data_IF_761012421388
#
_entry.id   IF_761012421388
#
_cell.length_a   1.000
_cell.length_b   1.000
_cell.length_c   1.000
_cell.angle_alpha   90.00
_cell.angle_beta   90.00
_cell.angle_gamma   90.00
#
_symmetry.space_group_name_H-M   'P 1'
#
loop_
_entity.id
_entity.type
_entity.pdbx_description
1 polymer ?
#
# COMPACT_ATOMS: atom_id res chain seq x y z
N UNK A 1 -9.07 5.48 -11.02
CA UNK A 1 -8.66 4.53 -9.92
C UNK A 1 -8.76 5.38 -8.83
N UNK A 2 -7.53 6.10 -8.76
CA UNK A 2 -7.00 6.70 -7.22
C UNK A 2 -7.98 7.65 -6.49
N UNK A 3 -8.99 8.48 -7.47
CA UNK A 3 -9.68 9.73 -6.97
C UNK A 3 -10.93 9.55 -6.62
N UNK A 4 -11.48 8.15 -6.81
CA UNK A 4 -13.19 8.25 -6.64
C UNK A 4 -13.11 7.29 -4.75
N UNK A 5 -11.42 6.90 -4.17
CA UNK A 5 -11.11 6.01 -3.43
C UNK A 5 -11.65 6.96 -1.53
N UNK A 6 -12.00 6.10 -0.61
CA UNK A 6 -11.72 7.25 0.52
C UNK A 6 -10.29 7.51 1.43
N UNK A 7 -9.77 8.63 1.16
CA UNK A 7 -8.13 8.79 0.89
C UNK A 7 -7.74 9.33 1.46
N UNK A 8 -8.45 10.33 2.24
CA UNK A 8 -8.58 11.16 3.65
C UNK A 8 -9.56 11.68 3.51
N UNK A 9 -9.89 12.07 5.08
CA UNK A 9 -11.55 12.72 6.01
C UNK A 9 -11.28 13.80 5.71
N UNK A 10 -12.35 14.98 4.99
CA UNK A 10 -12.70 16.33 5.66
C UNK A 10 -12.61 16.55 6.87
N UNK A 11 -12.72 15.92 7.37
CA UNK A 11 -12.88 15.91 10.00
C UNK A 11 -11.26 15.84 9.69
N UNK A 12 -10.50 15.78 8.91
CA UNK A 12 -8.92 16.03 9.35
C UNK A 12 -7.69 16.46 8.20
N UNK A 13 -8.02 17.08 7.78
CA UNK A 13 -7.31 17.28 6.24
C UNK A 13 -6.07 17.55 6.38
N UNK A 14 -5.30 17.52 7.30
CA UNK A 14 -3.78 17.64 7.41
C UNK A 14 -3.04 16.37 7.92
N UNK A 15 -3.94 15.26 8.15
CA UNK A 15 -3.09 14.26 7.98
C UNK A 15 -3.89 13.30 6.73
N UNK A 16 -2.76 12.76 5.81
CA UNK A 16 -3.78 12.40 4.31
C UNK A 16 -2.56 10.92 4.27
N UNK A 17 -1.99 10.06 5.28
CA UNK A 17 -1.23 8.97 4.59
C UNK A 17 -1.89 8.10 3.76
N UNK A 18 -2.96 7.86 3.83
CA UNK A 18 -3.35 7.11 2.80
C UNK A 18 -3.08 7.52 1.29
N UNK A 19 -3.27 8.52 1.29
CA UNK A 19 -3.11 9.75 -0.07
C UNK A 19 -1.63 9.58 -0.57
N UNK A 20 -0.75 10.16 0.73
CA UNK A 20 0.63 10.21 0.39
C UNK A 20 1.30 9.09 0.47
N UNK A 21 0.70 7.82 0.64
CA UNK A 21 1.14 6.26 0.23
C UNK A 21 1.16 6.01 -1.17
N UNK A 22 -0.19 6.11 -1.47
CA UNK A 22 -0.70 6.22 -2.99
C UNK A 22 0.50 7.31 -3.87
N UNK A 23 1.00 8.23 -3.37
CA UNK A 23 1.37 9.02 -4.39
C UNK A 23 3.18 8.47 -4.31
N UNK A 24 3.71 8.25 -3.17
CA UNK A 24 5.03 7.66 -3.28
C UNK A 24 4.45 6.62 -4.21
N UNK A 25 3.79 5.52 -3.95
CA UNK A 25 3.96 4.23 -4.68
C UNK A 25 3.49 4.56 -6.39
N UNK A 26 2.44 5.71 -7.03
CA UNK A 26 2.78 6.23 -8.07
C UNK A 26 4.40 6.28 -8.58
N UNK A 27 5.16 7.37 -8.09
CA UNK A 27 6.07 7.93 -8.45
C UNK A 27 7.32 6.60 -8.01
N UNK A 28 7.12 5.80 -7.44
CA UNK A 28 8.13 4.12 -7.32
C UNK A 28 7.76 2.92 -8.46
N UNK A 29 6.38 3.03 -8.64
CA UNK A 29 5.79 1.81 -9.57
C UNK A 29 5.57 2.12 -10.75
N UNK A 30 4.71 3.60 -11.55
CA UNK A 30 4.35 3.89 -12.77
C UNK A 30 4.98 3.25 -13.64
N UNK A 31 4.32 1.80 -14.70
CA UNK A 31 4.43 1.32 -15.75
C UNK A 31 5.45 0.09 -15.36
N UNK A 32 5.59 -0.30 -14.13
CA UNK A 32 6.39 -1.41 -13.59
C UNK A 32 5.52 -2.13 -12.49
N UNK A 33 4.39 -1.54 -11.32
CA UNK A 33 3.46 -2.71 -10.92
C UNK A 33 2.47 -1.92 -10.89
N UNK A 34 1.78 -2.25 -9.18
CA UNK A 34 0.45 -1.38 -9.45
C UNK A 34 0.17 -1.18 -8.27
N UNK A 35 -0.67 -0.06 -7.55
CA UNK A 35 -1.13 0.01 -5.86
C UNK A 35 -2.64 0.30 -5.68
N UNK A 36 -2.95 0.30 -4.84
CA UNK A 36 -4.36 0.39 -4.51
C UNK A 36 -4.53 0.94 -2.73
N UNK A 37 -5.84 1.32 -2.37
CA UNK A 37 -6.16 1.84 -1.62
C UNK A 37 -6.45 0.29 -0.70
N UNK A 38 -6.38 -0.32 0.34
CA UNK A 38 -6.77 -1.22 0.38
C UNK A 38 -7.55 -1.11 2.04
N UNK A 39 -8.73 -2.48 2.28
CA UNK A 39 -9.55 -1.80 3.12
C UNK A 39 -10.88 -0.64 3.01
N UNK A 40 -11.13 -0.40 4.17
CA UNK A 40 -12.38 0.98 3.83
C UNK A 40 -11.70 1.73 3.84
N UNK A 41 -10.56 2.65 3.50
CA UNK A 41 -10.31 3.57 3.12
C UNK A 41 -10.10 4.68 5.08
N UNK A 42 -9.75 5.70 4.64
CA UNK A 42 -9.13 6.77 5.57
C UNK A 42 -7.98 6.28 6.62
N UNK A 43 -8.02 5.83 7.37
CA UNK A 43 -7.11 5.04 8.49
C UNK A 43 -6.46 3.43 8.12
N UNK A 44 -6.84 3.88 6.57
CA UNK A 44 -6.28 2.17 6.32
C UNK A 44 -4.61 1.96 5.32
N UNK A 45 -4.60 0.87 5.27
CA UNK A 45 -3.68 0.19 4.33
C UNK A 45 -3.70 1.07 2.70
N UNK A 46 -2.28 0.76 2.07
CA UNK A 46 -2.41 0.60 0.81
C UNK A 46 -2.04 -0.89 0.36
N UNK A 47 -2.17 -1.92 -0.61
CA UNK A 47 -1.51 -2.77 -1.43
C UNK A 47 -1.04 -2.56 -2.37
N UNK A 48 0.01 -2.98 -2.93
CA UNK A 48 1.03 -2.73 -3.91
C UNK A 48 1.50 -3.84 -4.61
N UNK A 49 1.40 -4.06 -5.64
CA UNK A 49 2.22 -5.32 -6.57
C UNK A 49 3.02 -4.44 -7.01
N UNK A 50 4.29 -5.36 -6.19
CA UNK A 50 6.07 -4.24 -6.77
C UNK A 50 6.67 -5.82 -7.14
N UNK A 51 7.40 -5.25 -8.67
CA UNK A 51 8.40 -6.41 -9.07
C UNK A 51 9.34 -6.96 -7.92
N UNK A 52 9.99 -8.04 -7.79
CA UNK A 52 10.65 -8.30 -6.82
C UNK A 52 12.05 -7.80 -6.65
N UNK A 53 12.67 -7.15 -7.78
CA UNK A 53 13.89 -5.99 -7.94
C UNK A 53 13.47 -5.13 -7.29
N UNK A 54 12.88 -4.62 -7.20
CA UNK A 54 12.25 -3.42 -6.47
C UNK A 54 11.83 -3.13 -5.37
N UNK A 55 11.52 -4.82 -4.36
CA UNK A 55 10.82 -4.91 -3.50
C UNK A 55 11.82 -4.46 -2.31
N UNK A 56 12.97 -4.44 -1.95
CA UNK A 56 13.61 -3.55 -0.75
C UNK A 56 13.44 -2.24 -0.60
N UNK A 57 13.72 -1.39 -2.15
CA UNK A 57 13.71 0.04 -1.79
C UNK A 57 12.13 0.63 -2.09
N UNK A 58 11.22 -0.19 -2.50
CA UNK A 58 9.92 -0.13 -1.95
C UNK A 58 9.42 -0.03 -0.66
N UNK A 59 10.14 -0.78 -0.03
CA UNK A 59 9.92 -1.40 1.28
C UNK A 59 10.75 -0.12 2.50
N UNK A 60 12.00 0.35 1.72
CA UNK A 60 12.48 1.59 2.65
C UNK A 60 12.19 2.85 2.45
N UNK A 61 11.52 3.21 1.29
CA UNK A 61 11.22 4.26 1.24
C UNK A 61 9.92 4.79 1.65
N UNK A 62 9.61 3.41 2.34
CA UNK A 62 7.59 3.43 2.74
C UNK A 62 7.93 3.74 4.15
N UNK A 63 9.05 2.94 4.95
CA UNK A 63 9.49 2.66 5.79
C UNK A 63 10.04 4.42 6.79
N UNK A 64 10.68 4.46 5.63
CA UNK A 64 11.74 6.36 5.86
C UNK A 64 10.05 6.68 6.47
N UNK A 65 9.28 7.41 5.82
CA UNK A 65 7.57 8.07 5.70
C UNK A 65 6.98 7.77 6.47
N UNK A 66 7.06 6.37 6.86
CA UNK A 66 5.56 6.08 8.03
C UNK A 66 6.15 5.68 9.04
N UNK A 67 7.43 5.26 8.80
CA UNK A 67 8.18 4.84 10.25
C UNK A 67 8.56 3.16 9.80
N UNK A 68 9.75 2.89 10.67
CA UNK A 68 9.92 0.98 10.79
C UNK A 68 8.86 0.34 11.12
N UNK A 69 8.91 -0.57 10.27
CA UNK A 69 8.12 -1.64 10.55
C UNK A 69 6.35 -1.13 9.99
N UNK A 70 6.29 -0.50 9.35
CA UNK A 70 5.23 0.21 8.44
C UNK A 70 4.82 -0.86 7.39
N UNK A 71 5.38 -1.17 6.49
CA UNK A 71 5.60 -1.58 5.31
C UNK A 71 5.74 -3.16 5.60
N UNK A 72 5.20 -4.38 4.83
CA UNK A 72 5.01 -5.50 5.52
C UNK A 72 4.89 -6.60 3.93
N UNK A 73 5.96 -7.14 3.72
CA UNK A 73 5.91 -8.13 2.57
C UNK A 73 4.82 -9.09 3.03
N UNK A 74 4.19 -9.17 1.73
CA UNK A 74 3.15 -10.48 1.70
C UNK A 74 3.38 -11.55 1.05
N UNK A 75 3.07 -12.70 0.96
CA UNK A 75 2.98 -13.52 -0.31
C UNK A 75 1.18 -14.38 -0.44
N UNK A 76 1.30 -14.57 -1.79
CA UNK A 76 -0.13 -14.76 -2.18
C UNK A 76 0.04 -16.64 -2.43
N UNK A 77 -1.36 -16.75 -0.63
CA UNK A 77 -1.09 -18.22 -0.94
C UNK A 77 -1.29 -18.82 -2.29
N UNK A 78 -1.19 -19.82 -2.75
CA UNK A 78 -1.58 -20.86 -3.61
C UNK A 78 -3.47 -21.52 -3.15
N UNK A 79 -3.22 -21.57 -1.92
CA UNK A 79 -4.65 -22.39 -1.23
C UNK A 79 -5.48 -21.45 -0.35
N UNK A 80 -6.57 -21.18 -0.30
CA UNK A 80 -7.71 -20.47 0.70
C UNK A 80 -7.54 -21.65 2.29
N UNK A 81 -8.69 -21.65 2.43
CA UNK A 81 -9.12 -21.93 3.59
C UNK A 81 -9.16 -23.93 3.60
N UNK A 82 -8.50 -24.82 3.76
CA UNK A 82 -8.16 -26.09 3.23
C UNK A 82 -8.47 -27.42 4.55
N UNK A 83 -9.17 -28.09 4.16
CA UNK A 83 -9.27 -29.12 5.45
C UNK A 83 -8.45 -30.00 5.34
N UNK A 84 -7.37 -30.29 6.11
CA UNK A 84 -6.18 -31.18 6.79
C UNK A 84 -7.00 -32.60 7.07
N UNK A 85 -6.98 -33.54 6.27
CA UNK A 85 -7.35 -35.14 6.62
C UNK A 85 -6.30 -35.43 7.11
#
# INVERSE_FOLDING_TARGET
>A
YMYNQNVYTGKNPLSQPVSLGLCISEALLDGKGAWRVHGGGFAGTIQAFVPNEMLLEYQERMELIFGKGSCYILSIRPNGGTCVI
#
